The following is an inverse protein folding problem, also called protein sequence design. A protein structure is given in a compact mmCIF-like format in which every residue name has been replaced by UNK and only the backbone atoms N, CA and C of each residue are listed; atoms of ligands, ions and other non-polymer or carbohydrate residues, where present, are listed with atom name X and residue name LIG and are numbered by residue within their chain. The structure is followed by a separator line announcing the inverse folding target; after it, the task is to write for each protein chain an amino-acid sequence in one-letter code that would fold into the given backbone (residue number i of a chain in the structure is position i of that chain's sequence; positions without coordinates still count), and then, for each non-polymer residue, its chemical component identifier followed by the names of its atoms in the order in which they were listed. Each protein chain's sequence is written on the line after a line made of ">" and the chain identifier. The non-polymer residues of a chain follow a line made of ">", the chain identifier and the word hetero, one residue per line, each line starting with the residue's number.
data_IF_266577103428
#
_entry.id   IF_266577103428
#
_cell.length_a   1.000
_cell.length_b   1.000
_cell.length_c   1.000
_cell.angle_alpha   90.00
_cell.angle_beta   90.00
_cell.angle_gamma   90.00
#
_symmetry.space_group_name_H-M   'P 1'
#
loop_
_entity.id
_entity.type
_entity.pdbx_description
1 polymer ?
#
# COMPACT_ATOMS: atom_id res chain seq x y z
N UNK A 1 -35.14 27.19 -16.13
CA UNK A 1 -36.43 27.14 -15.87
C UNK A 1 -37.14 26.78 -17.39
N UNK A 2 -37.57 25.79 -17.12
CA UNK A 2 -38.37 24.80 -18.28
C UNK A 2 -37.91 24.49 -19.22
N UNK A 3 -37.62 23.27 -19.81
CA UNK A 3 -38.52 22.01 -20.77
C UNK A 3 -36.92 21.56 -21.24
N UNK A 4 -36.98 20.18 -20.66
CA UNK A 4 -36.61 18.60 -21.30
C UNK A 4 -37.43 18.04 -19.91
N UNK A 5 -38.77 17.63 -20.93
CA UNK A 5 -39.93 17.08 -20.81
C UNK A 5 -39.25 15.55 -20.33
N UNK A 6 -39.87 15.07 -19.07
CA UNK A 6 -41.48 14.13 -19.49
C UNK A 6 -41.51 13.19 -19.97
N UNK A 7 -40.05 12.01 -19.34
CA UNK A 7 -40.51 11.00 -19.95
C UNK A 7 -39.65 9.67 -18.76
N UNK A 8 -40.09 10.09 -17.44
CA UNK A 8 -39.72 9.48 -16.53
C UNK A 8 -40.08 9.44 -15.45
N UNK A 9 -41.78 9.96 -15.51
CA UNK A 9 -42.64 9.60 -14.39
C UNK A 9 -44.20 8.21 -14.86
N UNK A 10 -43.51 7.64 -15.42
CA UNK A 10 -44.78 6.65 -15.61
C UNK A 10 -44.83 5.27 -15.30
N UNK A 11 -43.62 5.15 -14.95
CA UNK A 11 -43.42 3.47 -14.96
C UNK A 11 -42.85 3.60 -12.65
N UNK A 12 -44.60 3.63 -11.78
CA UNK A 12 -44.53 3.16 -10.71
C UNK A 12 -45.79 3.09 -10.28
N UNK A 13 -46.71 1.99 -11.20
CA UNK A 13 -48.36 1.89 -10.52
C UNK A 13 -48.29 0.54 -11.22
N UNK A 14 -47.91 -0.92 -11.08
CA UNK A 14 -48.47 -1.75 -10.53
C UNK A 14 -47.30 -2.73 -9.87
N UNK A 15 -47.90 -3.55 -8.60
CA UNK A 15 -47.80 -4.50 -8.67
C UNK A 15 -47.76 -5.56 -9.16
N UNK A 16 -47.00 -6.66 -9.71
CA UNK A 16 -46.74 -7.42 -10.41
C UNK A 16 -46.31 -7.44 -11.59
N UNK A 17 -44.83 -7.88 -11.82
CA UNK A 17 -44.08 -9.35 -11.35
C UNK A 17 -43.11 -9.35 -10.55
N UNK A 18 -43.64 -9.63 -9.65
CA UNK A 18 -42.48 -10.58 -8.66
C UNK A 18 -42.63 -12.25 -8.89
N UNK A 19 -41.84 -12.42 -10.01
CA UNK A 19 -41.59 -14.01 -10.19
C UNK A 19 -40.68 -14.43 -9.15
N UNK A 20 -41.43 -14.66 -7.65
CA UNK A 20 -40.38 -15.43 -6.93
C UNK A 20 -40.39 -16.99 -8.13
N UNK A 21 -39.01 -17.64 -8.00
CA UNK A 21 -38.92 -18.67 -8.11
C UNK A 21 -38.40 -19.27 -7.14
N UNK A 22 -38.52 -20.00 -6.66
CA UNK A 22 -37.71 -20.80 -5.40
C UNK A 22 -36.26 -21.34 -5.70
N UNK A 23 -35.53 -20.72 -5.32
CA UNK A 23 -34.00 -20.48 -5.51
C UNK A 23 -32.97 -19.84 -4.55
N UNK A 24 -33.16 -18.39 -4.03
CA UNK A 24 -32.68 -17.82 -3.38
C UNK A 24 -31.56 -16.80 -3.90
N UNK A 25 -31.83 -16.60 -5.27
CA UNK A 25 -30.80 -15.26 -5.61
C UNK A 25 -31.55 -14.17 -6.26
N UNK A 26 -31.11 -13.40 -5.56
CA UNK A 26 -31.58 -11.41 -6.48
C UNK A 26 -30.79 -11.43 -7.24
N UNK A 27 -31.33 -10.76 -8.35
CA UNK A 27 -30.28 -10.06 -9.53
C UNK A 27 -30.34 -8.86 -9.65
N UNK A 28 -29.22 -7.83 -9.76
CA UNK A 28 -29.46 -6.66 -10.01
C UNK A 28 -28.69 -6.22 -11.23
N UNK A 29 -29.75 -5.79 -12.28
CA UNK A 29 -28.82 -5.16 -13.42
C UNK A 29 -28.90 -3.79 -13.23
N UNK A 30 -27.45 -3.48 -13.57
CA UNK A 30 -27.07 -2.31 -14.24
C UNK A 30 -26.33 -2.63 -15.28
N UNK A 31 -26.49 -1.55 -16.28
CA UNK A 31 -25.83 -1.54 -17.67
C UNK A 31 -24.48 -2.27 -18.45
N UNK A 32 -23.69 -2.42 -17.35
CA UNK A 32 -22.69 -3.00 -17.72
C UNK A 32 -22.11 -4.78 -17.05
N UNK A 33 -23.03 -5.26 -15.90
CA UNK A 33 -22.91 -6.32 -14.78
C UNK A 33 -24.19 -6.68 -14.00
N UNK A 34 -24.34 -7.83 -14.40
CA UNK A 34 -25.09 -8.54 -13.27
C UNK A 34 -24.41 -9.33 -11.98
N UNK A 35 -24.68 -9.02 -10.48
CA UNK A 35 -24.12 -9.54 -9.19
C UNK A 35 -25.17 -10.43 -8.95
N UNK A 36 -25.03 -11.59 -8.25
CA UNK A 36 -26.04 -12.90 -8.05
C UNK A 36 -26.01 -12.60 -6.55
N UNK A 37 -26.73 -12.08 -5.96
CA UNK A 37 -26.32 -12.38 -4.08
C UNK A 37 -27.90 -13.38 -3.70
N UNK A 38 -26.69 -14.38 -2.68
CA UNK A 38 -27.68 -15.75 -2.02
C UNK A 38 -27.96 -14.86 -0.64
N UNK A 39 -29.41 -14.55 -0.42
CA UNK A 39 -29.92 -13.46 0.47
C UNK A 39 -30.78 -14.08 1.43
N UNK A 40 -30.38 -14.65 2.46
CA UNK A 40 -31.16 -13.99 3.49
C UNK A 40 -30.79 -13.35 4.58
N UNK A 41 -30.97 -12.44 4.52
CA UNK A 41 -31.14 -10.84 5.14
C UNK A 41 -31.92 -9.78 4.71
N UNK A 42 -32.66 -8.96 4.95
CA UNK A 42 -33.69 -7.96 4.37
C UNK A 42 -31.83 -6.62 3.90
N UNK A 43 -32.14 -5.89 3.19
CA UNK A 43 -31.71 -4.68 2.55
C UNK A 43 -32.27 -3.52 2.45
N UNK A 44 -31.98 -2.39 2.74
CA UNK A 44 -32.39 -1.04 3.05
C UNK A 44 -31.59 -0.29 1.81
N UNK A 45 -31.75 0.77 1.32
CA UNK A 45 -31.08 1.93 0.44
C UNK A 45 -31.70 2.91 0.83
N UNK A 46 -30.50 4.02 1.56
CA UNK A 46 -31.15 5.25 1.38
C UNK A 46 -29.95 6.26 0.54
N UNK A 47 -30.65 6.70 -0.52
CA UNK A 47 -30.46 7.89 -1.15
C UNK A 47 -30.39 9.07 -1.08
N UNK A 48 -29.12 10.27 -0.50
CA UNK A 48 -29.64 11.57 -0.81
C UNK A 48 -29.14 12.22 -1.50
N UNK A 49 -29.24 13.22 -2.08
CA UNK A 49 -29.22 14.03 -3.53
C UNK A 49 -27.68 14.46 -3.84
N UNK A 50 -26.52 13.40 -2.94
CA UNK A 50 -25.35 13.75 -3.16
C UNK A 50 -24.53 12.78 -3.91
N UNK A 51 -25.01 11.39 -4.88
CA UNK A 51 -24.75 10.76 -5.09
C UNK A 51 -23.55 9.42 -4.66
N UNK A 52 -24.51 9.32 -3.52
CA UNK A 52 -23.88 8.21 -2.36
C UNK A 52 -24.97 7.66 -2.13
N UNK A 53 -25.32 6.52 -2.06
CA UNK A 53 -26.15 5.23 -2.06
C UNK A 53 -25.11 4.68 -0.77
N UNK A 54 -25.82 4.16 -0.07
CA UNK A 54 -25.40 3.60 1.32
C UNK A 54 -26.25 2.37 1.43
N UNK A 55 -25.22 1.14 1.50
CA UNK A 55 -25.84 -0.44 1.87
C UNK A 55 -26.05 -0.69 3.06
N UNK A 56 -27.04 -1.03 3.95
CA UNK A 56 -26.80 -1.15 5.23
C UNK A 56 -26.98 -3.13 5.16
N UNK A 57 -26.15 -3.40 5.01
CA UNK A 57 -26.02 -4.98 5.57
C UNK A 57 -26.16 -5.12 7.22
N UNK A 58 -27.22 -5.84 7.79
CA UNK A 58 -26.93 -6.25 9.17
C UNK A 58 -26.47 -7.74 8.77
N UNK A 59 -25.88 -8.31 9.45
CA UNK A 59 -25.66 -9.76 9.45
C UNK A 59 -25.41 -9.85 10.90
N UNK A 60 -25.99 -10.93 11.97
CA UNK A 60 -25.37 -10.82 13.47
C UNK A 60 -24.60 -12.28 13.12
N UNK A 61 -23.47 -11.66 14.26
CA UNK A 61 -22.65 -12.57 14.64
C UNK A 61 -20.84 -12.90 13.41
N UNK A 62 -19.98 -12.21 14.13
CA UNK A 62 -18.52 -12.26 13.48
C UNK A 62 -17.64 -11.66 12.06
N UNK A 63 -17.05 -10.59 12.30
CA UNK A 63 -15.92 -9.97 11.75
C UNK A 63 -16.27 -9.25 10.94
N UNK A 64 -16.43 -8.14 11.00
CA UNK A 64 -16.65 -6.55 9.95
C UNK A 64 -15.05 -6.70 9.46
N UNK A 65 -14.00 -7.12 8.14
CA UNK A 65 -13.50 -6.46 7.66
C UNK A 65 -14.14 -5.43 7.19
N UNK A 66 -13.96 -4.11 7.45
CA UNK A 66 -13.85 -2.70 6.51
C UNK A 66 -13.37 -2.79 5.41
N UNK A 67 -13.23 -2.79 4.51
CA UNK A 67 -13.02 -2.92 2.57
C UNK A 67 -13.07 -1.54 2.98
N UNK A 68 -12.29 -0.58 3.28
CA UNK A 68 -11.79 0.97 2.36
C UNK A 68 -11.47 0.48 0.79
N UNK A 69 -12.52 0.34 0.27
CA UNK A 69 -12.57 0.39 -1.02
C UNK A 69 -12.55 1.66 -1.81
N UNK A 70 -11.13 2.23 -1.86
CA UNK A 70 -10.76 3.43 -2.69
C UNK A 70 -10.25 2.79 -3.74
N UNK A 71 -11.65 3.18 -4.50
CA UNK A 71 -11.34 2.88 -6.24
C UNK A 71 -10.33 3.61 -6.61
N UNK A 72 -9.50 3.04 -7.19
CA UNK A 72 -7.96 3.54 -8.08
C UNK A 72 -8.66 4.35 -8.89
N UNK A 73 -7.86 5.83 -9.12
CA UNK A 73 -9.01 6.94 -10.01
C UNK A 73 -9.30 6.34 -11.26
N UNK A 74 -10.86 5.29 -11.72
CA UNK A 74 -11.20 5.29 -12.82
C UNK A 74 -10.72 6.32 -13.85
N UNK A 75 -9.71 6.51 -14.89
CA UNK A 75 -9.48 7.67 -15.76
C UNK A 75 -10.72 6.81 -16.87
N UNK A 76 -12.05 8.21 -16.78
CA UNK A 76 -12.94 7.64 -18.44
C UNK A 76 -12.18 8.18 -19.27
N UNK A 77 -12.19 6.53 -20.67
CA UNK A 77 -11.62 7.05 -22.01
C UNK A 77 -12.21 8.06 -22.49
N UNK A 78 -11.70 8.48 -23.61
CA UNK A 78 -11.98 9.00 -24.54
C UNK A 78 -12.47 7.52 -25.42
N UNK A 79 -13.94 7.74 -26.49
CA UNK A 79 -13.85 6.97 -27.47
C UNK A 79 -13.59 7.67 -28.51
N UNK A 80 -12.91 6.46 -29.33
CA UNK A 80 -13.15 6.85 -31.10
C UNK A 80 -12.03 5.36 -31.52
N UNK A 81 -12.71 4.46 -31.73
CA UNK A 81 -11.87 3.46 -32.31
C UNK A 81 -11.44 3.54 -33.88
N UNK A 82 -10.23 3.57 -34.41
CA UNK A 82 -9.99 3.04 -35.80
C UNK A 82 -9.53 1.82 -35.48
N UNK A 83 -10.10 0.87 -36.45
CA UNK A 83 -10.22 -0.66 -36.82
C UNK A 83 -8.76 -1.83 -36.38
N UNK A 84 -7.81 -0.95 -36.89
CA UNK A 84 -6.58 -1.90 -36.97
C UNK A 84 -5.14 -1.91 -36.14
N UNK A 85 -5.53 -1.46 -34.84
CA UNK A 85 -4.27 -0.91 -34.25
C UNK A 85 -5.38 -1.07 -32.03
N UNK A 86 -4.77 -2.23 -32.00
CA UNK A 86 -5.17 -2.73 -30.60
C UNK A 86 -4.50 -1.88 -29.17
N UNK A 87 -4.61 -0.95 -28.85
CA UNK A 87 -4.32 -0.03 -27.97
C UNK A 87 -4.69 -0.68 -26.60
N UNK A 88 -5.78 -1.60 -26.14
CA UNK A 88 -5.84 -2.06 -24.70
C UNK A 88 -6.79 -3.34 -25.24
N UNK A 89 -5.51 -4.41 -24.23
CA UNK A 89 -6.13 -5.45 -24.32
C UNK A 89 -6.59 -6.09 -22.52
N UNK A 90 -7.79 -6.44 -22.41
CA UNK A 90 -8.58 -7.31 -21.28
C UNK A 90 -8.36 -8.10 -21.20
N UNK A 91 -7.78 -9.10 -20.75
CA UNK A 91 -8.13 -10.96 -20.11
C UNK A 91 -7.91 -10.81 -18.76
N UNK A 92 -8.69 -10.46 -18.22
CA UNK A 92 -9.37 -10.79 -16.66
C UNK A 92 -9.99 -12.35 -16.36
N UNK A 93 -10.04 -13.18 -15.73
CA UNK A 93 -10.35 -14.49 -15.43
C UNK A 93 -10.36 -15.19 -16.52
N UNK A 94 -9.47 -15.20 -17.71
CA UNK A 94 -9.17 -16.36 -18.46
C UNK A 94 -8.20 -17.25 -18.37
N UNK A 95 -8.12 -18.09 -17.09
CA UNK A 95 -7.52 -19.12 -16.29
C UNK A 95 -6.19 -18.91 -17.19
N UNK A 96 -5.74 -18.08 -17.70
CA UNK A 96 -4.37 -18.49 -18.05
C UNK A 96 -3.31 -18.73 -17.13
N UNK A 97 -2.44 -19.78 -17.57
CA UNK A 97 -1.17 -19.75 -16.81
C UNK A 97 0.16 -19.66 -17.39
N UNK A 98 0.28 -18.72 -18.32
CA UNK A 98 1.15 -18.24 -19.15
C UNK A 98 0.82 -17.50 -19.97
N UNK A 99 1.66 -16.22 -20.52
CA UNK A 99 1.60 -15.31 -21.06
C UNK A 99 1.81 -16.18 -22.69
N UNK A 100 2.30 -17.19 -23.24
CA UNK A 100 2.01 -17.86 -24.35
C UNK A 100 0.62 -18.36 -24.73
N UNK A 101 -0.26 -18.16 -23.87
CA UNK A 101 -1.91 -18.14 -23.91
C UNK A 101 -1.99 -17.28 -24.45
N UNK A 102 -1.54 -15.85 -24.85
CA UNK A 102 -2.12 -14.65 -25.64
C UNK A 102 -1.40 -15.11 -27.43
N UNK A 103 -1.94 -15.22 -28.38
CA UNK A 103 -1.28 -15.06 -29.52
C UNK A 103 -1.18 -13.98 -29.77
N UNK A 104 0.69 -13.72 -30.28
CA UNK A 104 0.67 -12.29 -30.70
C UNK A 104 0.76 -11.15 -29.76
N UNK A 105 0.98 -11.30 -28.54
CA UNK A 105 0.78 -10.24 -27.41
C UNK A 105 1.93 -9.24 -28.05
N UNK A 106 3.33 -9.84 -28.39
CA UNK A 106 4.49 -8.97 -28.16
C UNK A 106 4.35 -8.50 -29.28
N UNK A 107 3.56 -8.97 -30.68
CA UNK A 107 3.49 -7.91 -31.60
C UNK A 107 2.89 -6.94 -31.87
N UNK A 108 1.60 -6.67 -30.59
CA UNK A 108 0.87 -5.61 -30.39
C UNK A 108 1.75 -4.04 -30.14
N UNK A 109 2.56 -4.00 -30.99
CA UNK A 109 3.50 -2.55 -30.57
C UNK A 109 2.98 -1.13 -30.03
N UNK A 110 1.74 -1.07 -30.28
CA UNK A 110 1.04 -0.19 -29.85
C UNK A 110 -0.17 -0.31 -28.23
N UNK A 111 -0.13 -1.21 -27.95
CA UNK A 111 -0.94 -1.31 -26.63
C UNK A 111 -0.48 -0.49 -25.62
N UNK A 112 -1.40 -0.11 -25.01
CA UNK A 112 -0.93 1.21 -24.26
C UNK A 112 -1.53 0.62 -22.86
N UNK A 113 -2.86 -0.58 -22.68
CA UNK A 113 -3.25 -0.96 -21.69
C UNK A 113 -2.71 -2.87 -21.82
N UNK A 114 -2.55 -3.81 -20.23
CA UNK A 114 -2.50 -4.87 -20.74
C UNK A 114 -3.27 -5.40 -19.26
N UNK A 115 -4.53 -5.70 -19.14
CA UNK A 115 -4.74 -6.38 -18.15
C UNK A 115 -5.27 -7.79 -18.07
N UNK A 116 -4.51 -8.55 -17.19
CA UNK A 116 -4.31 -9.77 -17.39
C UNK A 116 -4.93 -10.74 -15.43
N UNK A 117 -5.52 -9.68 -15.26
CA UNK A 117 -5.91 -9.87 -13.31
C UNK A 117 -6.68 -11.25 -13.29
N UNK A 118 -6.87 -12.00 -12.25
CA UNK A 118 -7.60 -12.84 -11.49
C UNK A 118 -7.07 -14.44 -12.98
N UNK A 119 -5.62 -14.32 -13.19
CA UNK A 119 -5.01 -16.01 -13.74
C UNK A 119 -4.87 -16.39 -13.07
N UNK A 120 -4.06 -16.86 -13.57
CA UNK A 120 -2.68 -18.44 -12.65
C UNK A 120 -1.27 -18.57 -13.07
N UNK A 121 -1.56 -16.90 -13.83
CA UNK A 121 0.02 -16.89 -14.05
C UNK A 121 1.16 -17.46 -13.20
N UNK A 122 2.17 -17.42 -13.51
CA UNK A 122 3.09 -18.13 -11.93
C UNK A 122 4.35 -16.95 -12.53
N UNK A 123 4.86 -16.50 -14.07
CA UNK A 123 5.84 -15.57 -14.05
C UNK A 123 5.61 -14.65 -15.29
N UNK A 124 6.28 -13.86 -15.54
CA UNK A 124 6.24 -12.68 -16.74
C UNK A 124 7.15 -12.81 -17.49
N UNK A 125 7.30 -13.49 -18.56
CA UNK A 125 8.43 -13.40 -19.80
C UNK A 125 9.17 -12.20 -19.47
N UNK A 126 10.50 -11.82 -19.65
CA UNK A 126 11.48 -10.83 -20.29
C UNK A 126 11.20 -10.10 -20.99
N UNK A 127 10.05 -10.65 -22.40
CA UNK A 127 10.25 -10.10 -23.53
C UNK A 127 8.63 -9.20 -23.09
N UNK A 128 8.22 -8.93 -22.11
CA UNK A 128 6.73 -8.07 -21.77
C UNK A 128 7.73 -6.59 -22.01
N UNK A 129 9.09 -6.58 -21.82
CA UNK A 129 9.28 -5.31 -22.23
C UNK A 129 9.34 -5.00 -23.79
N UNK A 130 9.04 -5.28 -24.71
CA UNK A 130 9.29 -5.34 -26.27
C UNK A 130 7.69 -4.38 -26.07
N UNK A 131 6.58 -4.15 -25.21
CA UNK A 131 5.86 -3.38 -25.75
C UNK A 131 5.67 -1.73 -25.13
N UNK A 132 6.75 -1.32 -25.95
CA UNK A 132 7.31 0.32 -25.64
C UNK A 132 6.19 1.09 -25.07
N UNK A 133 5.20 1.20 -26.03
CA UNK A 133 3.74 2.25 -25.30
C UNK A 133 3.22 1.39 -24.20
N UNK A 134 3.60 0.66 -23.47
CA UNK A 134 2.49 0.10 -22.40
C UNK A 134 2.88 1.13 -21.14
N UNK A 135 1.49 1.12 -21.09
CA UNK A 135 1.22 2.47 -19.88
C UNK A 135 0.99 2.03 -18.91
N UNK A 136 -0.12 1.19 -18.80
CA UNK A 136 -0.91 0.37 -17.51
C UNK A 136 -0.87 -1.22 -17.73
N UNK A 137 -0.25 -1.57 -16.69
CA UNK A 137 0.13 -3.29 -16.49
C UNK A 137 -0.91 -3.72 -15.87
N UNK A 138 -1.94 -4.50 -15.52
CA UNK A 138 -2.37 -4.99 -14.48
C UNK A 138 -1.91 -6.51 -14.37
N UNK A 139 -1.81 -7.41 -13.32
CA UNK A 139 -1.45 -8.76 -12.76
C UNK A 139 -1.79 -9.13 -11.76
N UNK A 140 -3.24 -8.11 -11.16
CA UNK A 140 -3.40 -8.31 -9.55
C UNK A 140 -3.76 -10.03 -9.48
N UNK A 141 -4.03 -10.57 -8.39
CA UNK A 141 -4.64 -12.28 -8.14
C UNK A 141 -3.90 -13.16 -9.17
N UNK A 142 -2.93 -13.17 -9.07
CA UNK A 142 -2.19 -14.10 -10.19
C UNK A 142 -1.22 -14.85 -9.10
N UNK A 143 -0.37 -15.92 -9.41
CA UNK A 143 0.77 -16.78 -8.88
C UNK A 143 1.80 -16.19 -8.86
N UNK A 144 1.97 -15.29 -9.30
CA UNK A 144 3.36 -14.43 -10.22
C UNK A 144 4.63 -14.62 -8.62
N UNK A 145 5.59 -15.30 -8.81
CA UNK A 145 6.65 -15.45 -8.02
C UNK A 145 7.90 -14.58 -7.96
N UNK A 146 8.25 -14.10 -9.23
CA UNK A 146 9.07 -13.28 -9.90
C UNK A 146 8.52 -12.28 -10.91
N UNK A 147 9.55 -11.00 -10.87
CA UNK A 147 9.31 -9.97 -12.55
C UNK A 147 10.21 -10.01 -12.63
N UNK A 148 10.26 -10.15 -14.29
CA UNK A 148 11.90 -9.95 -14.75
C UNK A 148 12.59 -8.49 -14.94
N UNK A 149 13.77 -9.00 -14.54
CA UNK A 149 14.70 -7.45 -14.77
C UNK A 149 13.92 -5.94 -15.67
N UNK A 150 13.77 -6.51 -16.69
CA UNK A 150 13.25 -5.66 -17.82
C UNK A 150 12.50 -4.97 -17.37
N UNK A 151 11.20 -5.52 -16.71
CA UNK A 151 9.76 -4.72 -16.02
C UNK A 151 10.45 -3.53 -16.36
N UNK A 152 11.24 -2.52 -15.54
CA UNK A 152 11.83 -1.74 -15.19
C UNK A 152 12.33 -0.69 -16.60
N UNK A 153 12.22 -1.52 -17.91
CA UNK A 153 12.57 -0.58 -18.92
C UNK A 153 11.68 -0.43 -19.84
N UNK A 154 10.32 -0.53 -19.17
CA UNK A 154 9.14 -0.11 -19.95
C UNK A 154 8.65 1.33 -19.68
N UNK A 155 9.53 2.02 -20.60
CA UNK A 155 9.75 4.07 -20.26
C UNK A 155 8.75 4.75 -19.77
N UNK A 156 7.20 4.31 -20.75
CA UNK A 156 5.69 4.74 -20.46
C UNK A 156 5.36 4.39 -19.41
N UNK A 157 5.64 3.15 -18.42
CA UNK A 157 4.58 2.73 -18.11
C UNK A 157 4.44 3.41 -16.09
N UNK A 158 3.09 3.58 -16.59
CA UNK A 158 2.89 4.86 -15.16
C UNK A 158 1.78 4.08 -13.91
N UNK A 159 1.09 2.68 -14.52
CA UNK A 159 0.83 2.27 -13.28
C UNK A 159 1.18 0.50 -13.48
N UNK A 160 1.50 -0.08 -12.49
CA UNK A 160 1.93 -1.63 -12.36
C UNK A 160 1.13 -1.79 -11.32
N UNK A 161 -0.03 -2.76 -10.87
CA UNK A 161 -0.48 -3.45 -10.53
C UNK A 161 -0.06 -5.10 -10.69
N UNK A 162 0.65 -5.77 -9.39
CA UNK A 162 0.64 -6.44 -9.40
C UNK A 162 0.57 -7.43 -7.79
N UNK A 163 -0.32 -6.45 -7.06
CA UNK A 163 -0.75 -6.70 -6.27
C UNK A 163 -1.72 -8.46 -5.70
N UNK A 164 -1.90 -8.93 -4.85
CA UNK A 164 -2.24 -10.54 -4.66
C UNK A 164 -1.58 -11.27 -5.04
N UNK A 165 -0.08 -11.49 -5.20
CA UNK A 165 0.91 -12.93 -5.84
C UNK A 165 1.50 -13.18 -4.54
N UNK A 166 2.72 -13.81 -5.21
CA UNK A 166 3.44 -14.24 -4.23
C UNK A 166 5.32 -13.92 -4.22
N UNK A 167 5.25 -12.54 -4.49
CA UNK A 167 6.66 -11.79 -4.94
C UNK A 167 7.43 -11.98 -3.52
N UNK A 168 8.85 -12.63 -3.34
CA UNK A 168 9.15 -12.37 -2.40
C UNK A 168 10.00 -11.64 -2.40
N UNK A 169 10.77 -11.17 -4.02
CA UNK A 169 11.60 -10.78 -4.16
C UNK A 169 11.54 -9.53 -5.06
N UNK A 170 12.27 -8.30 -5.24
CA UNK A 170 12.04 -7.17 -6.50
C UNK A 170 13.51 -7.44 -7.21
N UNK A 171 12.96 -7.43 -8.61
CA UNK A 171 14.42 -7.81 -9.12
C UNK A 171 15.55 -6.72 -9.39
N UNK A 172 16.76 -6.70 -9.09
CA UNK A 172 17.98 -5.80 -9.66
C UNK A 172 17.03 -4.70 -10.39
N UNK A 173 17.72 -3.42 -10.08
CA UNK A 173 17.30 -2.05 -10.82
C UNK A 173 15.57 -1.69 -11.04
N UNK A 174 14.92 -2.72 -10.06
CA UNK A 174 13.53 -2.07 -10.58
C UNK A 174 12.94 -0.71 -9.79
N UNK A 175 14.16 -0.29 -8.89
CA UNK A 175 13.72 1.18 -8.75
C UNK A 175 13.72 2.41 -10.09
N UNK A 176 14.35 1.97 -11.30
CA UNK A 176 14.58 2.61 -12.75
C UNK A 176 13.40 2.68 -13.46
N UNK A 177 12.37 2.65 -13.23
CA UNK A 177 11.24 3.16 -14.11
C UNK A 177 11.39 4.65 -14.09
N UNK A 178 11.17 5.04 -15.13
CA UNK A 178 11.33 6.72 -15.86
C UNK A 178 10.18 7.20 -15.43
N UNK A 179 8.77 6.62 -15.41
CA UNK A 179 7.42 7.20 -15.41
C UNK A 179 6.41 6.59 -14.51
N UNK A 180 7.22 5.94 -14.02
CA UNK A 180 5.92 4.99 -12.90
C UNK A 180 5.34 5.98 -11.52
N UNK A 181 3.92 5.70 -11.93
CA UNK A 181 3.39 7.29 -11.30
C UNK A 181 2.41 5.63 -9.58
N UNK A 182 1.98 4.92 -10.02
CA UNK A 182 1.59 4.44 -9.26
C UNK A 182 1.70 2.81 -8.92
N UNK A 183 2.19 2.57 -8.27
CA UNK A 183 2.95 0.81 -7.62
C UNK A 183 2.10 0.09 -6.73
N UNK A 184 1.25 -0.81 -6.97
CA UNK A 184 0.55 -1.79 -6.31
C UNK A 184 1.50 -2.94 -5.78
N UNK A 185 1.89 -3.35 -4.73
CA UNK A 185 2.47 -4.31 -4.16
C UNK A 185 1.90 -5.33 -3.27
N UNK A 186 0.50 -4.63 -2.82
CA UNK A 186 -0.09 -4.82 -1.79
C UNK A 186 -0.34 -6.94 -1.86
N UNK A 187 -0.68 -7.31 -0.74
CA UNK A 187 -0.74 -9.00 -0.94
C UNK A 187 0.53 -9.86 -1.42
N UNK A 188 1.68 -9.68 -1.21
CA UNK A 188 2.84 -10.55 -1.44
C UNK A 188 3.40 -10.64 -0.28
N UNK A 189 4.63 -11.69 -0.82
CA UNK A 189 5.33 -11.97 0.72
C UNK A 189 6.56 -11.02 0.66
N UNK A 190 6.55 -10.01 0.22
CA UNK A 190 7.77 -8.91 0.31
C UNK A 190 8.33 -8.15 1.88
N UNK A 191 9.51 -7.84 2.43
CA UNK A 191 10.15 -7.32 2.99
C UNK A 191 11.18 -5.95 2.69
N UNK A 192 11.82 -5.64 3.97
CA UNK A 192 12.64 -5.05 3.90
C UNK A 192 13.85 -5.61 3.15
N UNK A 193 14.10 -6.36 2.57
CA UNK A 193 15.48 -7.05 2.00
C UNK A 193 14.32 -7.16 0.42
N UNK A 194 14.05 -7.80 0.19
CA UNK A 194 12.97 -8.06 -0.72
C UNK A 194 13.45 -6.77 -1.88
N UNK A 195 13.35 -5.15 -1.54
CA UNK A 195 13.33 -4.43 -1.90
C UNK A 195 14.77 -3.95 -2.74
N UNK A 196 14.78 -3.70 -3.86
CA UNK A 196 16.56 -3.36 -4.38
C UNK A 196 16.94 -2.32 -3.68
N UNK A 197 18.01 -2.24 -3.48
CA UNK A 197 18.69 -0.56 -2.74
C UNK A 197 18.55 0.63 -3.86
N UNK A 198 17.98 1.02 -5.36
CA UNK A 198 17.39 1.92 -5.35
C UNK A 198 16.00 2.16 -6.04
N UNK A 199 15.17 0.56 -4.64
CA UNK A 199 14.03 0.55 -4.98
C UNK A 199 13.35 2.28 -4.42
N UNK A 200 13.62 3.35 -3.69
CA UNK A 200 13.39 4.37 -3.32
C UNK A 200 13.51 5.63 -4.49
N UNK A 201 14.37 5.24 -5.88
CA UNK A 201 14.40 6.67 -6.59
C UNK A 201 13.50 6.36 -7.38
N UNK A 202 12.53 6.08 -7.74
CA UNK A 202 11.78 6.28 -8.45
C UNK A 202 11.09 7.37 -7.93
N UNK A 203 11.12 8.77 -8.90
CA UNK A 203 11.56 10.53 -8.54
C UNK A 203 9.47 10.81 -8.77
N UNK A 204 9.14 9.76 -10.43
CA UNK A 204 8.07 9.86 -10.23
C UNK A 204 6.59 9.52 -9.68
N UNK A 205 6.80 8.62 -8.73
CA UNK A 205 6.22 7.86 -7.84
C UNK A 205 4.91 8.65 -7.11
N UNK A 206 3.82 8.69 -6.97
CA UNK A 206 2.82 9.51 -6.05
C UNK A 206 1.90 8.54 -5.45
N UNK A 207 2.05 7.22 -5.86
CA UNK A 207 1.19 6.21 -5.11
C UNK A 207 2.01 4.92 -4.66
N UNK A 208 2.32 4.35 -3.86
CA UNK A 208 2.85 3.02 -3.32
C UNK A 208 2.24 2.34 -2.21
N UNK A 209 1.65 1.09 -2.17
CA UNK A 209 0.90 0.27 -1.88
C UNK A 209 1.75 -0.79 -1.85
N UNK A 210 1.93 -1.28 -0.52
CA UNK A 210 3.12 -2.08 0.28
C UNK A 210 2.10 -2.32 1.38
N UNK A 211 0.67 -2.55 1.29
CA UNK A 211 0.20 -3.47 2.43
C UNK A 211 -0.05 -4.83 2.60
N UNK A 212 -0.71 -5.74 3.72
CA UNK A 212 -0.53 -7.08 3.42
C UNK A 212 0.97 -7.48 3.53
N UNK A 213 1.96 -7.41 3.83
CA UNK A 213 3.45 -8.02 3.38
C UNK A 213 3.61 -8.48 5.10
N UNK A 214 5.51 -8.71 4.50
CA UNK A 214 5.95 -9.05 5.74
C UNK A 214 7.22 -8.10 6.47
N UNK A 215 6.32 -6.53 6.11
CA UNK A 215 7.77 -5.43 6.80
C UNK A 215 7.65 -5.37 8.01
N UNK A 216 8.99 -5.22 8.60
CA UNK A 216 9.12 -4.85 9.95
C UNK A 216 9.70 -3.68 10.29
N UNK A 217 10.01 -3.21 9.06
CA UNK A 217 10.88 -1.54 9.02
C UNK A 217 11.17 -0.89 7.51
N UNK A 218 10.27 0.26 7.55
CA UNK A 218 10.26 1.06 6.69
C UNK A 218 11.87 1.58 6.33
N UNK A 219 12.45 1.41 5.37
CA UNK A 219 14.33 2.07 5.05
C UNK A 219 13.75 3.68 4.99
N UNK A 220 15.01 4.28 5.61
CA UNK A 220 14.70 5.76 5.18
C UNK A 220 15.26 6.67 4.48
N UNK A 221 15.42 5.78 3.29
CA UNK A 221 15.49 6.23 1.94
C UNK A 221 14.13 6.55 1.23
N UNK A 222 13.03 5.90 1.91
CA UNK A 222 12.12 6.51 1.67
C UNK A 222 11.24 8.01 1.03
N UNK A 223 12.54 8.80 2.10
CA UNK A 223 12.68 10.29 1.77
C UNK A 223 13.36 10.72 0.05
N UNK A 224 13.34 10.08 -0.28
CA UNK A 224 13.69 9.90 -2.11
C UNK A 224 12.54 10.35 -2.93
N UNK A 225 11.45 9.38 -2.51
CA UNK A 225 10.14 9.31 -3.06
C UNK A 225 9.62 10.62 -2.96
N UNK A 226 10.12 11.95 -3.16
CA UNK A 226 9.72 13.25 -2.81
C UNK A 226 8.25 14.00 -3.59
N UNK A 227 7.66 13.23 -4.29
CA UNK A 227 6.53 13.18 -5.17
C UNK A 227 5.20 12.16 -4.98
N UNK A 228 5.58 11.72 -3.75
CA UNK A 228 4.80 10.72 -3.29
C UNK A 228 3.61 11.38 -2.87
N UNK A 229 2.21 10.88 -2.56
CA UNK A 229 0.87 11.43 -2.10
C UNK A 229 0.51 9.97 -1.53
N UNK A 230 0.33 8.84 -1.78
CA UNK A 230 -0.14 8.11 -0.91
C UNK A 230 0.87 6.76 -0.60
N UNK A 231 0.73 6.96 0.24
CA UNK A 231 1.89 5.50 1.52
C UNK A 231 0.92 4.40 2.26
N UNK A 232 0.88 3.54 1.47
CA UNK A 232 -0.12 2.22 2.33
C UNK A 232 1.14 0.92 2.61
N UNK A 233 1.00 0.92 4.36
CA UNK A 233 2.06 0.41 4.87
C UNK A 233 1.10 -0.70 5.46
N UNK A 234 -0.45 -0.47 5.44
CA UNK A 234 -1.20 -1.70 6.36
C UNK A 234 -1.31 -2.85 6.65
N UNK A 235 -1.70 -3.59 7.54
CA UNK A 235 -1.34 -4.58 7.63
C UNK A 235 -0.21 -5.55 7.66
N UNK A 236 0.85 -5.10 8.04
CA UNK A 236 1.94 -5.44 8.02
C UNK A 236 2.78 -5.72 9.86
N UNK A 237 4.03 -6.36 9.90
CA UNK A 237 4.64 -6.50 11.06
C UNK A 237 5.28 -5.21 11.33
N UNK A 238 5.77 -3.83 11.44
CA UNK A 238 6.38 -2.42 11.45
C UNK A 238 6.34 -2.03 12.75
N UNK A 239 7.74 -2.10 13.41
CA UNK A 239 8.33 -2.09 14.62
C UNK A 239 8.00 -0.91 14.84
N UNK A 240 8.60 0.11 14.06
CA UNK A 240 8.81 1.71 14.21
C UNK A 240 9.17 2.47 12.48
N UNK A 241 8.77 3.25 12.44
CA UNK A 241 9.23 4.44 11.00
C UNK A 241 10.31 5.02 11.15
N UNK A 242 10.90 5.10 10.12
CA UNK A 242 12.45 5.96 10.31
C UNK A 242 11.54 7.48 10.31
N UNK A 243 12.54 8.52 11.07
CA UNK A 243 12.60 9.90 11.10
C UNK A 243 12.04 10.92 9.62
N UNK A 244 12.84 10.26 8.87
CA UNK A 244 12.78 10.77 7.44
C UNK A 244 11.45 10.44 6.27
N UNK A 245 10.72 9.88 7.14
CA UNK A 245 9.38 9.64 6.72
C UNK A 245 8.72 11.33 6.80
N UNK A 246 8.79 11.81 7.18
CA UNK A 246 8.38 13.14 7.79
C UNK A 246 8.94 14.37 6.84
N UNK A 247 9.57 14.03 5.89
CA UNK A 247 10.59 14.62 4.77
C UNK A 247 9.04 14.77 3.52
N UNK A 248 8.28 13.98 3.17
CA UNK A 248 7.45 13.74 2.34
C UNK A 248 6.18 14.66 2.72
N UNK A 249 6.74 15.96 2.20
CA UNK A 249 5.51 17.13 2.29
C UNK A 249 4.40 17.02 1.58
N UNK A 250 4.48 15.98 0.40
CA UNK A 250 3.40 16.04 -0.81
C UNK A 250 3.01 15.17 -0.50
N UNK A 251 3.20 14.25 1.34
CA UNK A 251 1.85 13.04 1.36
C UNK A 251 0.79 13.56 1.98
N UNK A 252 -0.43 12.82 1.25
CA UNK A 252 -1.80 13.60 1.88
C UNK A 252 -2.53 12.03 2.61
N UNK A 253 -2.26 10.72 2.04
CA UNK A 253 -2.80 9.79 2.26
C UNK A 253 -1.44 8.51 3.48
N UNK A 254 -1.63 8.28 4.17
CA UNK A 254 -0.92 7.37 4.92
C UNK A 254 -1.37 6.52 6.08
N UNK A 255 -1.23 5.05 5.35
CA UNK A 255 -2.32 3.76 5.82
C UNK A 255 -1.24 3.19 6.52
N UNK A 256 -1.48 2.77 7.80
CA UNK A 256 -0.40 2.31 9.00
C UNK A 256 -1.11 1.48 10.06
N UNK A 257 -2.67 1.39 9.39
CA UNK A 257 -3.28 0.24 10.79
C UNK A 257 -2.72 -1.10 10.61
N UNK A 258 -3.13 -2.00 11.64
CA UNK A 258 -2.63 -3.51 11.59
C UNK A 258 -1.26 -3.80 11.81
N UNK A 259 -0.25 -2.86 12.18
CA UNK A 259 1.23 -3.03 12.31
C UNK A 259 1.38 -3.43 14.06
N UNK A 260 2.54 -3.45 14.39
CA UNK A 260 3.07 -3.61 15.72
C UNK A 260 3.90 -2.12 15.75
N UNK A 261 3.29 -0.97 15.51
CA UNK A 261 4.44 0.34 16.05
C UNK A 261 3.56 0.56 17.59
N UNK A 262 4.75 0.88 18.10
CA UNK A 262 4.12 1.36 19.73
C UNK A 262 4.57 3.25 20.02
N UNK A 263 5.19 3.34 18.54
CA UNK A 263 5.76 5.45 18.54
C UNK A 263 5.60 5.33 17.35
N UNK A 264 5.80 6.69 17.23
CA UNK A 264 5.72 7.48 15.95
C UNK A 264 7.18 8.43 16.18
N UNK A 265 8.24 8.60 15.10
CA UNK A 265 9.04 9.74 14.95
C UNK A 265 7.90 10.80 15.30
N UNK A 266 8.50 11.61 15.60
CA UNK A 266 7.95 13.44 16.06
C UNK A 266 7.84 14.53 14.73
N UNK A 267 8.91 13.79 13.88
CA UNK A 267 9.18 14.04 12.24
C UNK A 267 7.93 13.85 11.28
N UNK A 268 7.18 13.03 11.93
CA UNK A 268 5.71 12.70 11.50
C UNK A 268 4.58 13.83 11.70
N UNK A 269 4.77 14.73 12.56
CA UNK A 269 3.80 15.44 13.04
C UNK A 269 4.24 16.39 12.04
N UNK A 270 5.11 16.85 11.24
CA UNK A 270 5.93 17.75 10.25
C UNK A 270 4.46 17.81 9.04
N UNK A 271 3.95 16.99 8.69
CA UNK A 271 3.11 16.03 7.81
C UNK A 271 1.77 17.01 7.60
N UNK A 272 1.45 17.48 6.75
CA UNK A 272 -0.33 18.10 7.03
C UNK A 272 -0.84 16.66 6.19
N UNK A 273 -1.69 15.85 7.52
CA UNK A 273 -2.32 14.70 7.14
C UNK A 273 -3.70 14.53 7.78
N UNK A 274 -3.93 15.90 8.66
CA UNK A 274 -5.12 16.08 9.20
C UNK A 274 -6.24 17.00 8.12
N UNK A 275 -5.80 17.31 6.84
CA UNK A 275 -6.56 18.44 6.76
C UNK A 275 -7.98 17.60 5.88
N UNK A 276 -8.91 17.83 5.43
CA UNK A 276 -10.29 17.11 4.50
C UNK A 276 -10.17 16.73 3.35
N UNK A 277 -9.27 16.73 2.85
CA UNK A 277 -8.77 15.60 1.71
C UNK A 277 -7.29 14.99 1.99
N UNK A 278 -7.51 14.48 3.24
CA UNK A 278 -5.89 13.90 3.57
C UNK A 278 -6.38 12.40 4.58
N UNK A 279 -5.89 11.37 4.89
CA UNK A 279 -5.98 10.36 5.36
C UNK A 279 -4.90 9.49 6.06
N UNK A 280 -5.16 9.51 7.38
CA UNK A 280 -3.83 9.05 8.06
C UNK A 280 -4.59 7.95 9.21
N UNK A 281 -4.88 6.91 8.79
CA UNK A 281 -4.89 5.62 9.65
C UNK A 281 -3.67 4.83 10.31
N UNK A 282 -4.03 4.44 11.71
CA UNK A 282 -3.27 4.45 12.52
C UNK A 282 -3.93 3.19 13.66
N UNK A 283 -4.92 2.61 13.24
CA UNK A 283 -6.20 1.72 13.85
C UNK A 283 -4.92 0.72 13.90
N UNK A 284 -5.57 -0.57 15.09
CA UNK A 284 -4.87 -1.65 15.32
C UNK A 284 -3.03 -1.38 15.38
N UNK A 285 -2.67 -0.62 16.17
CA UNK A 285 -1.43 -0.87 17.02
C UNK A 285 -1.38 -0.78 18.32
N UNK A 286 -0.29 -1.67 18.77
CA UNK A 286 -0.33 -1.29 20.30
C UNK A 286 1.12 -0.25 20.88
N UNK A 287 -0.29 1.17 20.55
CA UNK A 287 0.38 2.21 20.93
C UNK A 287 0.08 2.14 22.20
N UNK A 288 1.87 3.00 22.70
CA UNK A 288 2.28 3.50 24.00
C UNK A 288 0.75 4.43 24.88
N UNK A 289 0.49 4.16 25.86
CA UNK A 289 -0.66 4.78 26.89
C UNK A 289 -0.83 6.08 26.43
N UNK A 290 0.41 7.02 26.41
CA UNK A 290 -0.25 8.45 25.62
C UNK A 290 -0.03 8.92 24.24
N UNK A 291 0.02 8.06 23.43
CA UNK A 291 -0.39 8.20 22.31
C UNK A 291 -2.16 7.40 21.84
N UNK A 292 -2.37 6.22 22.84
CA UNK A 292 -3.63 5.36 22.76
C UNK A 292 -5.13 6.53 23.60
N UNK A 293 -4.36 7.45 24.66
CA UNK A 293 -5.10 8.61 24.69
C UNK A 293 -5.46 9.62 24.21
N UNK A 294 -4.59 9.78 23.66
CA UNK A 294 -4.77 11.33 22.48
C UNK A 294 -5.72 10.60 20.89
N UNK A 295 -5.27 8.91 20.66
CA UNK A 295 -5.95 8.46 19.44
C UNK A 295 -7.30 8.03 19.73
N UNK A 296 -7.76 8.23 21.05
CA UNK A 296 -9.32 7.94 22.12
C UNK A 296 -9.94 8.91 21.88
N UNK A 297 -8.97 10.01 22.26
CA UNK A 297 -9.59 11.46 22.40
C UNK A 297 -10.42 12.45 20.92
N UNK A 298 -9.05 12.34 19.78
CA UNK A 298 -9.46 12.85 18.79
C UNK A 298 -8.86 12.12 17.69
N UNK A 299 -8.92 10.97 17.34
CA UNK A 299 -8.18 9.83 16.48
C UNK A 299 -7.24 10.22 15.88
N UNK A 300 -7.00 10.72 14.80
CA UNK A 300 -5.47 10.85 14.31
C UNK A 300 -5.14 12.16 14.47
N UNK A 301 -6.27 13.17 14.31
CA UNK A 301 -5.71 14.72 14.94
C UNK A 301 -4.92 14.68 15.88
N UNK A 302 -5.44 14.20 17.33
CA UNK A 302 -4.65 14.18 18.55
C UNK A 302 -3.74 13.92 18.65
N UNK A 303 -3.50 12.59 17.98
CA UNK A 303 -1.94 12.23 17.30
C UNK A 303 -1.20 13.28 17.06
N UNK A 304 -1.65 13.35 15.97
CA UNK A 304 -0.65 14.75 15.36
C UNK A 304 -0.44 15.56 15.87
N UNK A 305 -1.05 16.00 16.72
CA UNK A 305 -1.08 17.27 17.88
C UNK A 305 0.00 16.88 18.58
N UNK A 306 -0.60 15.89 19.11
CA UNK A 306 0.41 15.37 20.51
C UNK A 306 1.70 15.09 19.55
N UNK A 307 2.28 14.67 18.62
CA UNK A 307 3.52 14.55 17.92
C UNK A 307 4.13 15.56 18.10
N UNK A 308 3.45 16.45 17.27
CA UNK A 308 4.51 18.21 17.71
C UNK A 308 4.74 18.64 19.01
N UNK A 309 3.75 18.43 20.13
CA UNK A 309 4.37 18.89 21.16
C UNK A 309 5.76 18.28 22.33
N UNK A 310 6.21 19.45 22.21
CA UNK A 310 7.62 18.98 23.23
C UNK A 310 7.47 17.93 24.46
N UNK A 311 6.48 17.84 24.83
CA UNK A 311 6.32 16.58 26.12
C UNK A 311 6.53 15.36 25.33
N UNK A 312 6.11 14.79 24.02
CA UNK A 312 6.01 13.91 23.10
C UNK A 312 7.53 14.04 22.51
N UNK A 313 8.34 14.67 22.59
CA UNK A 313 9.68 14.71 21.84
C UNK A 313 10.52 14.40 22.52
N UNK A 314 10.33 14.79 23.97
CA UNK A 314 11.00 14.24 25.36
C UNK A 314 10.74 12.64 25.09
N UNK A 315 9.86 11.76 25.62
CA UNK A 315 9.05 11.14 25.63
C UNK A 315 9.48 9.70 24.45
N UNK A 316 9.66 10.56 23.58
CA UNK A 316 10.25 9.83 21.82
C UNK A 316 11.77 9.28 22.14
N UNK A 317 12.36 10.69 22.95
CA UNK A 317 13.70 10.13 23.07
C UNK A 317 14.46 9.98 23.90
N UNK A 318 13.57 9.40 25.06
CA UNK A 318 13.64 8.30 26.30
C UNK A 318 13.23 6.84 25.70
N UNK A 319 12.55 6.79 24.68
CA UNK A 319 11.68 5.36 24.17
C UNK A 319 12.85 4.99 23.73
N UNK A 320 13.35 5.72 22.26
CA UNK A 320 14.59 5.37 21.22
C UNK A 320 15.83 5.19 21.87
N UNK A 321 16.33 5.61 23.06
CA UNK A 321 17.03 5.58 23.80
C UNK A 321 17.24 3.82 24.51
N UNK A 322 16.02 3.40 25.23
CA UNK A 322 15.75 1.93 25.18
C UNK A 322 15.53 0.97 23.90
N UNK A 323 15.20 1.17 23.24
CA UNK A 323 14.89 0.32 22.08
C UNK A 323 16.03 1.27 20.95
N UNK A 324 17.53 1.56 21.20
CA UNK A 324 18.10 1.71 20.31
C UNK A 324 19.23 0.38 20.17
N UNK A 325 19.90 0.47 18.65
CA UNK A 325 20.70 -0.44 18.78
C UNK A 325 21.79 -0.50 19.61
N UNK A 326 22.16 -1.60 20.38
CA UNK A 326 23.52 -2.11 21.13
C UNK A 326 24.43 -1.56 20.25
N UNK A 327 25.70 -0.18 20.16
CA UNK A 327 26.25 -0.36 19.42
C UNK A 327 27.49 -0.24 20.20
N UNK A 328 28.63 -1.51 19.79
CA UNK A 328 29.28 -2.38 20.64
C UNK A 328 30.45 -1.21 19.36
N UNK A 329 30.91 -0.10 20.34
CA UNK A 329 32.51 0.73 19.71
C UNK A 329 33.55 -0.21 20.36
N UNK A 330 34.34 0.05 18.88
CA UNK A 330 35.87 -0.21 18.94
C UNK A 330 36.99 0.43 19.26
N UNK A 331 37.44 1.10 20.26
CA UNK A 331 38.49 2.17 20.21
C UNK A 331 39.94 1.37 20.19
N UNK A 332 40.65 1.43 19.35
CA UNK A 332 41.96 0.65 19.20
C UNK A 332 42.81 2.22 18.95
N UNK A 333 43.64 2.16 19.70
CA UNK A 333 44.73 3.61 20.04
C UNK A 333 46.25 2.58 20.03
N UNK A 334 47.35 3.11 19.27
CA UNK A 334 48.43 2.65 18.46
C UNK A 334 49.12 2.10 19.79
N UNK A 335 49.66 1.11 19.87
CA UNK A 335 50.04 0.29 20.91
C UNK A 335 49.53 -0.72 22.10
N UNK A 336 48.59 -0.41 22.82
CA UNK A 336 47.67 -0.75 23.36
C UNK A 336 46.27 -1.15 23.15
N UNK A 337 45.73 -2.11 22.84
CA UNK A 337 44.21 -2.55 22.88
C UNK A 337 43.34 -2.23 24.20
N UNK A 338 42.45 -0.55 23.84
CA UNK A 338 41.14 -0.80 24.79
C UNK A 338 40.04 -0.68 24.31
N UNK A 339 39.62 -2.24 24.87
CA UNK A 339 38.11 -2.52 24.49
C UNK A 339 37.44 -1.95 25.74
N UNK A 340 36.93 -0.44 25.34
CA UNK A 340 35.47 0.01 25.83
C UNK A 340 34.58 -0.43 25.35
N UNK A 341 33.73 -1.20 25.87
CA UNK A 341 32.33 -1.47 25.89
C UNK A 341 31.25 -0.59 26.37
N UNK A 342 30.56 0.58 25.90
CA UNK A 342 29.65 1.36 26.10
C UNK A 342 28.40 0.23 25.92
N UNK A 343 27.45 0.51 27.06
CA UNK A 343 26.05 -0.19 26.42
C UNK A 343 25.03 1.15 27.19
N UNK A 344 24.62 1.88 26.38
CA UNK A 344 23.68 3.11 26.21
C UNK A 344 22.30 2.68 26.83
N UNK A 345 22.45 2.26 28.21
CA UNK A 345 21.06 2.22 28.69
C UNK A 345 21.34 1.32 30.44
N UNK A 346 22.69 0.89 30.57
CA UNK A 346 22.98 0.85 31.90
C UNK A 346 24.21 1.31 32.39
N UNK A 347 24.46 0.99 34.21
CA UNK A 347 25.95 1.79 34.20
C UNK A 347 27.21 1.01 33.92
N UNK A 348 28.16 1.67 33.39
CA UNK A 348 29.18 1.29 31.80
C UNK A 348 29.99 0.64 32.54
N UNK A 349 29.75 -1.22 32.17
CA UNK A 349 31.17 -1.91 32.83
C UNK A 349 32.50 -1.61 31.46
N UNK A 350 33.45 -0.98 32.29
CA UNK A 350 34.27 -0.92 31.46
C UNK A 350 34.98 -1.58 31.81
N UNK A 351 35.34 -2.68 30.68
CA UNK A 351 36.21 -3.85 31.17
C UNK A 351 37.69 -3.13 29.98
N UNK A 352 38.94 -3.18 31.21
CA UNK A 352 40.41 -3.02 30.51
C UNK A 352 40.81 -4.41 30.32
N UNK A 353 41.65 -4.48 29.18
CA UNK A 353 42.54 -5.33 28.54
C UNK A 353 43.91 -4.95 28.48
N UNK A 354 45.15 -5.50 29.06
CA UNK A 354 46.50 -5.21 28.95
C UNK A 354 46.84 -6.76 28.57
N UNK A 355 47.06 -6.70 27.41
CA UNK A 355 47.68 -8.05 26.77
C UNK A 355 46.68 -9.40 26.68
N UNK A 356 47.04 -10.09 27.02
CA UNK A 356 46.11 -11.41 26.62
C UNK A 356 45.20 -11.72 28.25
N UNK A 357 44.86 -11.06 29.51
CA UNK A 357 44.13 -10.58 30.75
C UNK A 357 43.23 -10.11 30.32
N UNK A 358 41.58 -10.00 30.48
CA UNK A 358 40.71 -9.14 30.49
C UNK A 358 40.39 -8.84 31.90
N UNK A 359 40.60 -7.90 32.66
CA UNK A 359 39.70 -7.73 34.17
C UNK A 359 38.35 -7.45 33.89
N UNK A 360 36.71 -7.45 34.28
CA UNK A 360 35.82 -6.65 35.04
C UNK A 360 36.34 -5.72 36.05
N UNK A 361 36.56 -4.42 35.91
CA UNK A 361 36.02 -3.33 36.58
C UNK A 361 34.84 -3.36 37.06
N UNK A 362 33.97 -3.90 38.41
CA UNK A 362 32.87 -3.30 38.88
C UNK A 362 33.44 -1.76 39.57
N UNK A 363 32.20 -1.09 39.31
CA UNK A 363 31.64 0.09 39.96
C UNK A 363 30.24 0.28 40.15
#
# INVERSE_FOLDING_TARGET
>A
MTDFKSEFAGLLKSQEDIDTHLNGTMLLKSHYTTYSFDIGSQVWLDCNDSSICEVYLFLTCFCIVLFSAEVLPIFRMPKDKKKDDITELDHVDRNLSSLSGIPNLLQMTSLTRLTLSHNKLTSIPASIAELENLQVLTLWNNLIEELPSSISSLAKLRILNVGMNRLSLLPRGFGSFKSLEILDLTYNNLNERSLPGNFFFMESLRALYLGDNDFEMLPGDVQHLKNLQILVFRDNDLLSLPPELGSLSLLKELHLQGNRLSTLPPEIGKLDLIGPKQVLRLEHNPWVPSIQEQFDADGAQGVMQYLRSDNYKYLYGRQSLKNGPQTFGLVVMDGDVLVIVYSSGFPCLMKYCYGKDCEIADN
#
